data_IF_285834353434
#
_entry.id   IF_285834353434
#
_cell.length_a   1.000
_cell.length_b   1.000
_cell.length_c   1.000
_cell.angle_alpha   90.00
_cell.angle_beta   90.00
_cell.angle_gamma   90.00
#
_symmetry.space_group_name_H-M   'P 1'
#
loop_
_entity.id
_entity.type
_entity.pdbx_description
1 polymer ?
#
# COMPACT_ATOMS: atom_id res chain seq x y z
N UNK A 1 30.97 3.71 -54.33
CA UNK A 1 29.63 3.40 -54.02
C UNK A 1 28.90 2.03 -53.12
N UNK A 2 28.82 2.20 -52.00
CA UNK A 2 28.08 1.25 -51.31
C UNK A 2 27.77 2.36 -49.75
N UNK A 3 27.09 2.36 -49.04
CA UNK A 3 26.29 3.08 -47.81
C UNK A 3 27.09 2.44 -46.65
N UNK A 4 27.43 2.50 -45.54
CA UNK A 4 28.11 2.05 -44.48
C UNK A 4 26.18 2.99 -43.37
N UNK A 5 25.42 1.86 -43.58
CA UNK A 5 24.69 2.39 -42.80
C UNK A 5 25.30 2.39 -41.20
N UNK A 6 25.05 3.75 -40.59
CA UNK A 6 25.62 4.23 -39.25
C UNK A 6 24.03 3.44 -38.31
N UNK A 7 23.58 2.72 -37.47
CA UNK A 7 23.04 2.48 -36.79
C UNK A 7 22.81 3.47 -36.03
N UNK A 8 21.61 4.28 -36.10
CA UNK A 8 20.75 5.09 -35.82
C UNK A 8 20.44 4.77 -34.42
N UNK A 9 21.56 5.27 -33.30
CA UNK A 9 21.31 4.94 -31.64
C UNK A 9 19.98 6.11 -31.38
N UNK A 10 18.33 5.38 -30.98
CA UNK A 10 17.61 5.93 -30.35
C UNK A 10 18.34 6.52 -29.29
N UNK A 11 18.07 7.89 -29.02
CA UNK A 11 18.09 8.74 -28.32
C UNK A 11 17.00 7.86 -27.30
N UNK A 12 17.26 7.84 -25.85
CA UNK A 12 16.56 7.14 -25.15
C UNK A 12 15.95 8.18 -24.40
N UNK A 13 14.72 8.86 -24.52
CA UNK A 13 14.06 10.17 -24.26
C UNK A 13 14.29 10.38 -22.69
N UNK A 14 14.99 11.17 -22.06
CA UNK A 14 15.48 11.20 -20.55
C UNK A 14 13.85 10.75 -19.87
N UNK A 15 14.07 9.65 -18.89
CA UNK A 15 13.53 9.19 -17.76
C UNK A 15 12.58 10.06 -17.43
N UNK A 16 10.82 9.70 -17.42
CA UNK A 16 10.09 10.90 -16.92
C UNK A 16 10.40 11.14 -15.13
N UNK A 17 10.35 12.18 -14.89
CA UNK A 17 10.64 12.59 -13.64
C UNK A 17 8.45 13.00 -13.03
N UNK A 18 8.15 12.10 -12.37
CA UNK A 18 7.13 11.65 -12.44
C UNK A 18 6.97 12.88 -10.43
N UNK A 19 7.89 13.13 -10.05
CA UNK A 19 8.18 14.20 -9.41
C UNK A 19 7.38 15.54 -9.36
N UNK A 20 7.82 16.23 -10.72
CA UNK A 20 7.23 17.25 -11.52
C UNK A 20 5.45 17.30 -11.62
N UNK A 21 5.09 16.17 -11.40
CA UNK A 21 3.85 15.70 -11.62
C UNK A 21 2.76 15.10 -10.33
N UNK A 22 3.45 15.37 -9.29
CA UNK A 22 3.34 14.22 -8.37
C UNK A 22 1.66 14.09 -7.73
N UNK A 23 1.48 15.12 -7.92
CA UNK A 23 -0.09 15.36 -7.65
C UNK A 23 -0.86 14.39 -8.51
N UNK A 24 -0.68 14.40 -9.69
CA UNK A 24 -1.31 13.26 -11.00
C UNK A 24 -1.10 12.11 -10.48
N UNK A 25 0.33 11.91 -10.11
CA UNK A 25 0.85 10.34 -10.19
C UNK A 25 -0.56 10.02 -8.82
N UNK A 26 0.00 10.35 -7.85
CA UNK A 26 -0.61 10.31 -6.78
C UNK A 26 -2.46 9.87 -7.00
N UNK A 27 -3.05 10.96 -7.64
CA UNK A 27 -4.46 10.45 -8.18
C UNK A 27 -4.71 9.38 -9.19
N UNK A 28 -3.61 9.13 -9.98
CA UNK A 28 -3.27 7.70 -11.02
C UNK A 28 -3.21 6.29 -9.70
N UNK A 29 -2.54 6.95 -8.79
CA UNK A 29 -2.38 5.64 -7.74
C UNK A 29 -3.40 5.21 -6.92
N UNK A 30 -4.38 6.29 -6.22
CA UNK A 30 -5.07 6.21 -5.80
C UNK A 30 -6.50 5.84 -6.55
N UNK A 31 -6.27 6.29 -7.93
CA UNK A 31 -8.02 5.62 -8.77
C UNK A 31 -7.36 4.15 -9.12
N UNK A 32 -6.25 3.28 -9.00
CA UNK A 32 -5.87 2.08 -9.13
C UNK A 32 -6.15 1.70 -7.77
N UNK A 33 -6.06 2.02 -6.24
CA UNK A 33 -6.35 1.32 -5.58
C UNK A 33 -7.86 1.69 -4.95
N UNK A 34 -8.20 2.68 -5.24
CA UNK A 34 -9.73 2.73 -4.97
C UNK A 34 -10.86 2.25 -5.96
N UNK A 35 -10.28 2.25 -7.10
CA UNK A 35 -11.30 1.48 -8.17
C UNK A 35 -10.95 0.82 -9.30
N UNK A 36 -9.59 -0.16 -8.85
CA UNK A 36 -9.44 -0.94 -9.87
C UNK A 36 -8.86 -0.06 -10.93
N UNK A 37 -9.00 0.68 -11.50
CA UNK A 37 -8.55 1.47 -12.92
C UNK A 37 -7.52 2.22 -12.59
N UNK A 38 -6.48 1.95 -13.50
CA UNK A 38 -4.87 2.65 -13.87
C UNK A 38 -5.89 3.72 -15.09
N UNK A 39 -5.56 5.13 -14.90
CA UNK A 39 -6.01 6.19 -15.96
C UNK A 39 -5.59 5.69 -16.90
N UNK A 40 -5.91 5.19 -17.96
CA UNK A 40 -4.95 4.64 -19.47
C UNK A 40 -4.68 6.32 -20.30
N UNK A 41 -4.71 7.25 -19.68
CA UNK A 41 -4.43 8.09 -20.73
C UNK A 41 -2.76 8.35 -19.89
N UNK A 42 -1.74 7.82 -20.82
CA UNK A 42 -0.98 8.87 -21.37
C UNK A 42 0.53 8.97 -20.87
N UNK A 43 0.81 7.93 -19.52
CA UNK A 43 2.10 7.84 -19.26
C UNK A 43 2.54 6.58 -18.94
N UNK A 44 4.04 6.35 -19.86
CA UNK A 44 4.77 5.03 -19.57
C UNK A 44 4.90 4.63 -18.22
N UNK A 45 4.67 4.50 -17.48
CA UNK A 45 5.17 4.15 -16.00
C UNK A 45 5.89 3.27 -15.90
N UNK A 46 7.04 2.54 -16.84
CA UNK A 46 7.52 2.09 -16.81
C UNK A 46 8.15 1.06 -18.07
N UNK A 47 8.92 0.32 -18.28
CA UNK A 47 9.25 0.01 -20.29
C UNK A 47 9.26 -1.57 -19.77
N UNK A 48 9.12 -2.24 -21.10
CA UNK A 48 9.42 -3.61 -20.94
C UNK A 48 11.11 -3.50 -21.54
N UNK A 49 11.77 -4.42 -20.29
CA UNK A 49 13.51 -4.53 -20.97
C UNK A 49 13.53 -6.07 -21.12
N UNK A 50 14.25 -6.41 -21.94
CA UNK A 50 14.33 -8.00 -22.43
C UNK A 50 15.87 -7.61 -22.29
N UNK A 51 16.30 -8.65 -21.47
CA UNK A 51 17.76 -9.03 -21.04
C UNK A 51 17.92 -10.62 -21.34
N UNK A 52 18.99 -11.18 -20.93
CA UNK A 52 19.43 -12.71 -20.99
C UNK A 52 18.78 -13.25 -19.67
N UNK A 53 18.07 -12.43 -18.77
CA UNK A 53 17.03 -13.08 -17.47
C UNK A 53 15.40 -13.30 -18.04
N UNK A 54 15.40 -12.66 -19.63
CA UNK A 54 13.51 -13.01 -20.23
C UNK A 54 13.23 -11.47 -20.34
N UNK A 55 12.30 -11.39 -20.40
CA UNK A 55 11.29 -10.13 -20.66
C UNK A 55 10.63 -9.61 -19.29
N UNK A 56 11.09 -8.28 -18.93
CA UNK A 56 10.47 -8.21 -17.45
C UNK A 56 10.28 -6.77 -17.70
N UNK A 57 9.46 -6.52 -17.00
CA UNK A 57 8.41 -4.44 -16.49
C UNK A 57 9.04 -4.71 -15.85
N UNK A 58 9.92 -2.86 -15.80
CA UNK A 58 10.53 -1.82 -15.51
C UNK A 58 9.99 -0.42 -14.66
N UNK A 59 9.21 -0.77 -13.91
CA UNK A 59 8.37 0.45 -13.15
C UNK A 59 9.22 1.76 -13.36
N UNK A 60 9.16 3.27 -13.71
CA UNK A 60 10.20 4.32 -13.45
C UNK A 60 10.32 4.10 -11.83
N UNK A 61 11.27 5.10 -11.54
CA UNK A 61 12.01 4.69 -10.33
C UNK A 61 11.45 5.98 -9.23
N UNK A 62 10.78 6.81 -10.19
CA UNK A 62 10.17 8.13 -9.43
C UNK A 62 8.62 8.21 -8.67
N UNK A 63 8.02 7.20 -10.05
CA UNK A 63 6.90 6.97 -9.87
C UNK A 63 6.62 5.69 -9.11
N UNK A 64 7.73 4.63 -9.26
CA UNK A 64 7.87 3.95 -7.55
C UNK A 64 8.38 4.40 -6.83
N UNK A 65 8.72 5.52 -6.09
CA UNK A 65 9.13 6.22 -5.17
C UNK A 65 7.79 6.97 -4.52
N UNK A 66 7.10 7.79 -5.45
CA UNK A 66 5.82 8.21 -5.57
C UNK A 66 4.40 7.03 -4.54
N UNK A 67 4.71 6.13 -4.98
CA UNK A 67 3.32 4.66 -4.87
C UNK A 67 4.22 4.47 -3.62
N UNK A 68 5.28 4.15 -3.39
CA UNK A 68 5.76 3.91 -1.97
C UNK A 68 5.13 4.65 -0.76
N UNK A 69 6.05 6.07 -1.42
CA UNK A 69 5.11 6.72 0.06
C UNK A 69 3.68 7.12 0.24
N UNK A 70 2.99 7.05 -1.31
CA UNK A 70 1.08 7.14 -0.94
C UNK A 70 1.04 6.13 -0.26
N UNK A 71 1.34 4.88 -0.20
CA UNK A 71 1.09 3.47 0.55
C UNK A 71 1.31 3.22 1.86
N UNK A 72 2.64 4.46 2.16
CA UNK A 72 2.88 4.21 3.35
C UNK A 72 2.33 5.21 4.28
N UNK A 73 1.07 6.29 3.61
CA UNK A 73 0.66 7.30 4.59
C UNK A 73 -1.00 6.62 4.78
N UNK A 74 -1.02 5.68 4.05
CA UNK A 74 -2.17 4.68 3.65
C UNK A 74 -3.12 3.44 4.21
N UNK A 75 -1.38 3.10 4.66
CA UNK A 75 -1.25 1.57 4.37
C UNK A 75 -0.93 1.19 6.20
N UNK A 76 -1.72 0.16 6.55
CA UNK A 76 -2.36 0.25 8.01
C UNK A 76 -1.89 -1.47 8.08
N UNK A 77 -0.94 -1.81 9.28
CA UNK A 77 -0.99 -3.53 9.38
C UNK A 77 -1.60 -3.63 10.48
N UNK A 78 -2.50 -4.75 10.00
CA UNK A 78 -3.94 -5.37 11.62
C UNK A 78 -3.19 -6.27 11.75
N UNK A 79 -2.83 -6.77 12.82
CA UNK A 79 -2.14 -8.13 13.59
C UNK A 79 -3.25 -8.72 14.47
N UNK A 80 -3.55 -9.71 14.33
CA UNK A 80 -4.78 -10.69 14.87
C UNK A 80 -3.78 -11.13 16.22
N UNK A 81 -4.21 -11.31 17.58
CA UNK A 81 -3.92 -11.75 19.04
C UNK A 81 -4.81 -12.58 19.43
N UNK A 82 -3.98 -13.34 20.05
CA UNK A 82 -4.93 -14.42 21.15
C UNK A 82 -5.68 -15.56 20.10
N UNK A 83 -7.00 -15.41 21.00
CA UNK A 83 -7.83 -16.26 19.72
C UNK A 83 -8.07 -15.97 18.97
N UNK A 84 -7.80 -14.17 18.66
CA UNK A 84 -8.33 -13.79 16.86
C UNK A 84 -7.43 -14.39 15.74
N UNK A 85 -6.24 -15.37 16.54
CA UNK A 85 -5.11 -15.71 14.95
C UNK A 85 -5.66 -16.70 14.38
N UNK A 86 -6.44 -17.35 15.32
CA UNK A 86 -6.60 -18.66 14.55
C UNK A 86 -8.74 -18.82 14.18
N UNK A 87 -8.83 -17.18 13.40
CA UNK A 87 -10.09 -17.00 13.25
C UNK A 87 -9.81 -17.60 11.47
N UNK A 88 -10.50 -17.63 11.26
CA UNK A 88 -10.85 -17.98 9.39
C UNK A 88 -11.20 -16.25 8.72
N UNK A 89 -10.30 -16.50 7.41
CA UNK A 89 -9.64 -15.06 6.71
C UNK A 89 -10.77 -13.89 6.69
N UNK A 90 -12.75 -14.93 6.27
CA UNK A 90 -13.35 -14.33 6.24
C UNK A 90 -14.04 -13.60 7.66
N UNK A 91 -13.97 -13.91 8.64
CA UNK A 91 -14.58 -13.52 9.88
C UNK A 91 -13.12 -12.44 10.74
N UNK A 92 -11.90 -12.52 10.33
CA UNK A 92 -10.96 -11.32 10.18
C UNK A 92 -11.91 -10.14 9.24
N UNK A 93 -11.87 -10.52 7.70
CA UNK A 93 -12.84 -9.40 6.95
C UNK A 93 -13.78 -8.85 7.74
N UNK A 94 -14.72 -9.66 8.20
CA UNK A 94 -15.95 -9.22 8.86
C UNK A 94 -15.25 -8.22 9.90
N UNK A 95 -14.79 -8.94 11.14
CA UNK A 95 -13.77 -7.54 12.15
C UNK A 95 -13.75 -6.77 11.55
N UNK A 96 -13.16 -6.42 10.65
CA UNK A 96 -12.33 -5.23 10.17
C UNK A 96 -13.88 -4.19 9.52
N UNK A 97 -14.61 -4.75 8.11
CA UNK A 97 -15.73 -4.27 8.38
C UNK A 97 -16.79 -3.86 9.41
N UNK A 98 -17.14 -4.60 10.60
CA UNK A 98 -17.89 -4.16 11.55
C UNK A 98 -17.31 -2.99 12.49
N UNK A 99 -15.68 -2.93 12.23
CA UNK A 99 -14.92 -1.35 12.94
C UNK A 99 -14.83 -0.45 12.15
N UNK A 100 -15.33 -0.90 10.20
CA UNK A 100 -15.45 0.45 9.76
C UNK A 100 -16.72 1.02 9.98
N UNK A 101 -18.04 0.26 10.01
CA UNK A 101 -18.96 0.41 10.23
C UNK A 101 -19.28 1.27 11.78
N UNK A 102 -18.67 0.53 12.54
CA UNK A 102 -19.11 1.42 14.07
C UNK A 102 -18.06 3.04 13.54
N UNK A 103 -17.26 3.11 12.58
CA UNK A 103 -16.71 4.47 12.58
C UNK A 103 -17.82 5.19 12.06
N UNK A 104 -18.24 4.66 11.01
CA UNK A 104 -19.46 5.05 10.05
C UNK A 104 -20.63 5.86 10.72
N UNK A 105 -21.23 4.61 11.63
CA UNK A 105 -22.12 4.86 12.36
C UNK A 105 -22.15 6.25 13.44
N UNK A 106 -20.98 6.44 13.89
CA UNK A 106 -20.45 7.36 14.73
C UNK A 106 -19.82 9.01 13.85
N UNK A 107 -19.84 8.67 13.00
CA UNK A 107 -19.77 9.87 12.00
C UNK A 107 -18.40 10.42 12.54
N UNK A 108 -17.15 9.89 12.57
CA UNK A 108 -15.75 9.86 13.12
C UNK A 108 -14.79 10.41 12.47
N UNK A 109 -15.35 10.24 10.84
CA UNK A 109 -14.81 10.87 9.63
C UNK A 109 -15.60 11.37 8.72
N UNK A 110 -15.12 12.05 8.09
CA UNK A 110 -15.84 12.40 6.65
C UNK A 110 -16.82 11.55 5.97
N UNK A 111 -18.57 11.83 6.08
CA UNK A 111 -19.40 10.57 5.22
C UNK A 111 -18.61 10.39 3.97
N UNK A 112 -18.24 11.20 2.82
CA UNK A 112 -17.72 10.76 1.76
C UNK A 112 -16.68 9.29 1.31
N UNK A 113 -16.17 9.41 2.59
CA UNK A 113 -14.91 8.53 3.08
C UNK A 113 -15.38 6.92 2.74
N UNK A 114 -15.18 6.42 1.44
CA UNK A 114 -15.19 4.81 1.67
C UNK A 114 -14.82 4.07 2.68
N UNK A 115 -15.03 2.56 2.11
CA UNK A 115 -14.34 1.89 3.07
C UNK A 115 -12.75 1.07 2.21
N UNK A 116 -12.25 0.99 2.90
CA UNK A 116 -10.56 0.53 2.42
C UNK A 116 -10.63 -0.92 2.04
N UNK A 117 -9.27 -0.95 1.82
CA UNK A 117 -9.31 -2.49 1.27
C UNK A 117 -8.42 -3.12 1.94
N UNK A 118 -8.71 -4.63 2.07
CA UNK A 118 -8.24 -5.35 2.93
C UNK A 118 -7.73 -6.12 1.99
N UNK A 119 -6.04 -7.17 2.29
CA UNK A 119 -5.58 -7.67 1.59
C UNK A 119 -4.52 -8.43 3.00
N UNK A 120 -5.03 -10.08 2.42
CA UNK A 120 -4.17 -10.93 3.73
C UNK A 120 -2.66 -10.55 3.14
N UNK A 121 -1.31 -11.01 4.56
CA UNK A 121 -0.42 -10.91 4.13
C UNK A 121 0.23 -12.57 4.87
N UNK A 122 -0.62 -12.97 5.84
CA UNK A 122 -0.06 -13.73 6.59
C UNK A 122 -1.30 -14.25 7.14
N UNK A 123 -1.49 -15.42 7.72
CA UNK A 123 -2.73 -16.23 8.42
C UNK A 123 -3.48 -15.67 9.38
N UNK A 124 -2.90 -14.59 10.58
CA UNK A 124 -3.39 -13.63 11.50
C UNK A 124 -2.05 -12.16 11.42
N UNK A 125 -2.04 -11.54 9.75
CA UNK A 125 -1.72 -10.53 9.56
C UNK A 125 -2.43 -9.98 8.10
N UNK A 126 -3.08 -8.62 8.43
CA UNK A 126 -3.36 -7.83 7.28
C UNK A 126 -3.11 -6.69 6.90
N UNK A 127 -3.05 -6.26 5.41
CA UNK A 127 -2.88 -4.60 5.14
C UNK A 127 -4.04 -4.36 4.94
N UNK A 128 -4.46 -3.53 5.50
CA UNK A 128 -5.40 -2.62 5.37
C UNK A 128 -5.05 -1.26 4.54
N UNK A 129 -5.54 -0.99 3.73
CA UNK A 129 -5.42 0.25 2.60
C UNK A 129 -6.33 1.40 2.78
N UNK A 130 -6.13 2.36 3.60
CA UNK A 130 -7.24 2.97 3.87
C UNK A 130 -7.24 4.29 3.12
N UNK A 131 -8.68 4.71 2.28
CA UNK A 131 -9.15 5.43 1.09
C UNK A 131 -8.67 7.17 1.32
N UNK A 132 -8.51 7.32 2.85
CA UNK A 132 -8.05 8.83 3.32
C UNK A 132 -6.90 8.66 4.55
N UNK A 133 -5.92 9.61 4.45
CA UNK A 133 -4.39 9.26 5.38
C UNK A 133 -5.25 9.52 6.54
N UNK A 134 -5.84 10.09 7.25
CA UNK A 134 -6.60 10.85 8.75
C UNK A 134 -7.03 9.36 9.21
N UNK A 135 -7.93 8.30 8.18
CA UNK A 135 -7.73 7.39 8.72
C UNK A 135 -7.10 5.91 9.19
N UNK A 136 -5.97 6.12 8.55
CA UNK A 136 -4.46 5.09 8.48
C UNK A 136 -3.95 5.75 9.91
N UNK A 137 -3.68 7.34 9.78
CA UNK A 137 -2.93 7.71 11.00
C UNK A 137 -3.93 7.46 12.26
N UNK A 138 -5.13 7.46 12.45
CA UNK A 138 -5.52 7.45 13.38
C UNK A 138 -5.47 6.04 13.88
N UNK A 139 -5.80 5.08 12.94
CA UNK A 139 -5.51 3.92 13.37
C UNK A 139 -4.15 3.30 14.11
N UNK A 140 -3.27 3.81 13.35
CA UNK A 140 -2.22 3.58 14.16
C UNK A 140 -1.83 4.12 15.56
N UNK A 141 -2.24 5.29 15.34
CA UNK A 141 -1.72 6.20 16.63
C UNK A 141 -2.84 5.65 17.96
N UNK A 142 -4.29 5.03 17.68
CA UNK A 142 -4.93 3.97 18.71
C UNK A 142 -4.10 2.85 18.64
N UNK A 143 -3.31 1.88 17.93
CA UNK A 143 -1.90 1.32 18.38
C UNK A 143 -2.57 0.22 18.64
N UNK A 144 -3.79 -0.14 19.53
CA UNK A 144 -4.59 -1.64 19.63
C UNK A 144 -5.88 -1.09 20.09
N UNK A 145 -7.09 -2.36 19.76
CA UNK A 145 -7.97 -2.11 20.09
C UNK A 145 -8.73 -3.44 20.29
N UNK A 146 -10.01 -3.58 20.84
CA UNK A 146 -11.07 -5.09 20.57
C UNK A 146 -11.69 -4.85 19.32
N UNK A 147 -11.92 -5.69 18.61
CA UNK A 147 -12.58 -5.44 17.64
C UNK A 147 -14.09 -6.48 17.95
N UNK A 148 -15.43 -5.93 18.22
CA UNK A 148 -16.53 -6.77 18.55
C UNK A 148 -16.69 -7.48 17.03
N UNK A 149 -17.38 -8.62 17.49
CA UNK A 149 -18.39 -9.55 16.20
C UNK A 149 -18.99 -10.26 17.11
N UNK A 150 -20.67 -10.05 17.20
CA UNK A 150 -21.38 -10.59 17.84
C UNK A 150 -21.24 -10.93 19.54
N UNK A 151 -20.85 -9.96 19.55
CA UNK A 151 -20.74 -9.44 21.66
C UNK A 151 -19.63 -10.29 21.70
N UNK A 152 -18.93 -10.95 21.02
CA UNK A 152 -16.88 -11.46 21.53
C UNK A 152 -16.08 -10.52 21.27
N UNK A 153 -15.39 -10.22 22.06
CA UNK A 153 -14.48 -9.00 21.76
C UNK A 153 -12.73 -9.57 21.59
N UNK A 154 -12.16 -9.39 19.95
CA UNK A 154 -11.43 -9.91 19.75
C UNK A 154 -9.97 -9.08 19.82
N UNK A 155 -9.15 -9.07 19.94
CA UNK A 155 -7.80 -8.42 20.25
C UNK A 155 -7.23 -7.93 19.41
N UNK A 156 -6.65 -6.37 18.70
CA UNK A 156 -5.93 -6.69 17.25
C UNK A 156 -4.94 -5.59 17.50
N UNK A 157 -3.43 -5.30 16.96
CA UNK A 157 -3.10 -4.42 17.03
C UNK A 157 -2.77 -3.91 15.60
N UNK A 158 -2.48 -2.34 15.36
CA UNK A 158 -2.24 -1.56 14.54
C UNK A 158 -0.68 -1.01 14.63
N UNK A 159 -0.08 -1.04 13.01
CA UNK A 159 1.67 -1.15 12.90
C UNK A 159 1.17 -0.31 11.70
N UNK A 160 2.39 0.91 11.53
CA UNK A 160 2.28 1.89 10.32
C UNK A 160 2.98 0.38 9.23
N UNK A 161 2.98 0.93 8.01
CA UNK A 161 3.06 -0.35 6.84
C UNK A 161 4.41 0.16 6.89
N UNK A 162 5.43 -0.44 6.43
CA UNK A 162 7.07 -0.78 6.50
C UNK A 162 7.29 -0.89 5.68
N UNK A 163 8.43 -0.83 4.09
CA UNK A 163 9.55 -1.40 3.49
C UNK A 163 9.68 -2.51 4.34
N UNK A 164 10.51 -3.26 3.16
CA UNK A 164 11.38 -4.08 4.00
C UNK A 164 12.78 -3.65 4.26
N UNK A 165 13.33 -2.91 3.99
CA UNK A 165 13.98 -1.99 4.24
C UNK A 165 14.22 -1.28 5.54
N UNK A 166 12.79 -0.48 6.03
CA UNK A 166 12.89 -0.30 7.32
C UNK A 166 12.37 -1.55 8.36
N UNK A 167 11.81 -2.23 7.86
CA UNK A 167 11.70 -3.38 8.83
C UNK A 167 13.01 -4.13 9.24
N UNK A 168 13.91 -4.24 8.61
CA UNK A 168 15.69 -4.26 8.84
C UNK A 168 16.15 -3.20 9.79
N UNK A 169 15.99 -1.99 9.46
CA UNK A 169 16.63 -1.15 10.09
C UNK A 169 15.91 -0.94 11.61
N UNK A 170 14.21 -1.03 11.79
CA UNK A 170 13.59 -1.28 13.03
C UNK A 170 14.36 -2.52 13.06
N UNK A 171 14.14 -3.46 12.96
CA UNK A 171 14.48 -4.95 13.61
C UNK A 171 16.15 -4.72 13.94
N UNK A 172 16.76 -4.01 13.64
CA UNK A 172 18.19 -3.74 14.17
C UNK A 172 18.44 -2.48 15.33
N UNK A 173 17.07 -1.65 15.27
CA UNK A 173 17.37 -0.92 16.30
C UNK A 173 16.54 -1.49 17.52
N UNK A 174 15.66 -2.49 17.64
CA UNK A 174 14.86 -3.32 18.59
C UNK A 174 15.93 -4.33 18.96
N UNK A 175 17.18 -4.90 18.26
CA UNK A 175 17.82 -5.36 18.88
C UNK A 175 18.70 -4.85 19.94
N UNK A 176 19.36 -3.53 19.32
CA UNK A 176 20.24 -2.56 20.43
C UNK A 176 19.95 -1.91 21.41
N UNK A 177 18.48 -1.93 21.64
CA UNK A 177 17.61 -1.33 22.61
C UNK A 177 17.12 -2.56 24.47
N UNK A 178 17.27 -3.62 23.25
CA UNK A 178 16.94 -4.79 24.47
C UNK A 178 18.16 -5.19 25.08
N UNK A 179 19.26 -5.17 25.07
CA UNK A 179 21.04 -5.06 25.80
C UNK A 179 20.83 -4.05 27.28
#
# INVERSE_FOLDING_TARGET
>A
MEEDQVGERREIPPAVNYWAMEDRACQSIGHCYDEGVFPATSTVVGEVIEDERGRRFRVNDSFDAIKERWLKERTVIVIFQDEARDLTRAVKEDLVRAFEDGWFARRLFNPEIRRGRVKFEAPNVLSYVAKAVEVAAWMVRKGSTRLNLRGEDYPVTFKAWMTKAELKEVRLQDAETNF
#
